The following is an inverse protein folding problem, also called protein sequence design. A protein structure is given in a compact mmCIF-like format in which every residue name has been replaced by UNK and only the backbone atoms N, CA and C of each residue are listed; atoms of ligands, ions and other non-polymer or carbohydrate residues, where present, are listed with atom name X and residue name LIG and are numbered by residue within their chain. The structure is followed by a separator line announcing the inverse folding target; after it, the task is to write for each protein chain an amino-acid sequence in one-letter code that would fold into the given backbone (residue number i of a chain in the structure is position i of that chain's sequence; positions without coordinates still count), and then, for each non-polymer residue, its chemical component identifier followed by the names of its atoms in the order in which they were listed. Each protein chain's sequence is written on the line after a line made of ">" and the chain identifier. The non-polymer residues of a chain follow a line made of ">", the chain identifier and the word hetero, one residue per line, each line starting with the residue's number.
data_IF_655556920859
#
_entry.id   IF_655556920859
#
_cell.length_a   1.000
_cell.length_b   1.000
_cell.length_c   1.000
_cell.angle_alpha   90.00
_cell.angle_beta   90.00
_cell.angle_gamma   90.00
#
_symmetry.space_group_name_H-M   'P 1'
#
loop_
_entity.id
_entity.type
_entity.pdbx_description
1 polymer ?
#
# COMPACT_ATOMS: atom_id res chain seq x y z
N UNK A 1 -17.25 -56.90 17.88
CA UNK A 1 -17.31 -56.21 16.13
C UNK A 1 -17.92 -55.02 16.11
N UNK A 2 -16.88 -54.39 15.59
CA UNK A 2 -17.09 -52.30 15.29
C UNK A 2 -17.65 -51.91 16.08
N UNK A 3 -16.44 -51.48 17.41
CA UNK A 3 -16.43 -50.24 17.96
C UNK A 3 -15.54 -49.00 17.06
N UNK A 4 -14.51 -49.66 16.42
CA UNK A 4 -13.29 -48.75 15.86
C UNK A 4 -13.92 -47.72 14.27
N UNK A 5 -15.00 -47.83 14.02
CA UNK A 5 -15.54 -47.24 13.16
C UNK A 5 -16.11 -45.84 12.51
N UNK A 6 -16.81 -45.51 13.98
CA UNK A 6 -17.42 -44.53 14.56
C UNK A 6 -16.25 -42.96 14.72
N UNK A 7 -15.27 -43.18 15.09
CA UNK A 7 -14.19 -41.93 15.67
C UNK A 7 -13.39 -41.12 14.44
N UNK A 8 -13.41 -41.91 12.82
CA UNK A 8 -12.69 -41.49 11.96
C UNK A 8 -13.51 -40.33 11.47
N UNK A 9 -14.63 -40.38 11.33
CA UNK A 9 -15.95 -39.16 10.64
C UNK A 9 -15.74 -37.72 11.14
N UNK A 10 -15.41 -38.14 12.52
CA UNK A 10 -16.09 -36.30 13.43
C UNK A 10 -14.68 -35.81 13.20
N UNK A 11 -13.22 -36.32 12.77
CA UNK A 11 -12.02 -35.61 12.87
C UNK A 11 -11.75 -34.90 11.30
N UNK A 12 -12.57 -35.38 10.19
CA UNK A 12 -12.60 -35.09 9.03
C UNK A 12 -13.15 -33.82 8.78
N UNK A 13 -14.77 -33.42 9.32
CA UNK A 13 -15.46 -32.36 9.47
C UNK A 13 -15.03 -30.98 9.77
N UNK A 14 -13.64 -31.54 11.08
CA UNK A 14 -13.74 -30.45 12.06
C UNK A 14 -12.35 -29.23 11.10
N UNK A 15 -11.46 -29.83 10.36
CA UNK A 15 -10.68 -29.10 8.97
C UNK A 15 -11.54 -27.98 8.03
N UNK A 16 -12.53 -28.28 7.59
CA UNK A 16 -13.49 -27.68 7.06
C UNK A 16 -13.95 -26.08 7.10
N UNK A 17 -13.78 -25.89 7.99
CA UNK A 17 -14.75 -24.68 8.94
C UNK A 17 -13.47 -23.49 9.55
N UNK A 18 -12.57 -23.80 8.70
CA UNK A 18 -11.06 -22.77 8.85
C UNK A 18 -10.64 -22.00 7.85
N UNK A 19 -11.93 -21.88 6.42
CA UNK A 19 -11.57 -21.44 5.82
C UNK A 19 -11.98 -19.60 5.98
N UNK A 20 -11.00 -19.04 7.14
CA UNK A 20 -11.15 -17.52 6.98
C UNK A 20 -11.15 -17.14 6.06
N UNK A 21 -12.90 -16.09 5.65
CA UNK A 21 -12.40 -15.59 5.21
C UNK A 21 -11.65 -14.12 5.38
N UNK A 22 -10.39 -14.54 4.51
CA UNK A 22 -9.87 -12.96 4.83
C UNK A 22 -10.51 -11.79 4.43
N UNK A 23 -10.80 -11.50 5.29
CA UNK A 23 -11.55 -10.19 5.17
C UNK A 23 -10.92 -9.20 4.52
N UNK A 24 -11.04 -8.50 3.28
CA UNK A 24 -10.58 -7.87 2.29
C UNK A 24 -10.84 -6.54 2.99
N UNK A 25 -9.50 -5.62 3.87
CA UNK A 25 -9.51 -4.14 4.21
C UNK A 25 -9.94 -3.23 3.26
N UNK A 26 -11.14 -2.71 4.22
CA UNK A 26 -12.16 -1.46 3.56
C UNK A 26 -11.81 -0.25 3.54
N UNK A 27 -9.88 0.23 3.41
CA UNK A 27 -9.40 1.20 4.41
C UNK A 27 -8.47 1.25 3.01
N UNK A 28 -8.57 2.07 1.89
CA UNK A 28 -7.05 2.08 1.26
C UNK A 28 -6.02 3.12 1.95
N UNK A 29 -4.85 2.82 2.19
CA UNK A 29 -3.31 3.00 2.80
C UNK A 29 -2.18 3.46 1.98
N UNK A 30 -2.00 4.74 2.30
CA UNK A 30 -0.64 5.18 0.88
C UNK A 30 0.01 5.77 1.91
N UNK A 31 1.64 5.70 1.77
CA UNK A 31 2.15 6.26 2.32
C UNK A 31 3.43 6.57 1.11
N UNK A 32 4.75 7.39 1.80
CA UNK A 32 5.90 7.57 0.32
C UNK A 32 6.02 9.27 0.54
N UNK A 33 6.06 9.49 -0.38
CA UNK A 33 6.77 11.01 -0.47
C UNK A 33 6.22 12.38 0.57
N UNK A 34 6.89 12.86 0.98
CA UNK A 34 6.38 14.20 1.43
C UNK A 34 6.30 15.16 0.91
N UNK A 35 6.76 15.60 -0.28
CA UNK A 35 6.26 16.79 -1.57
C UNK A 35 4.32 16.39 -2.03
N UNK A 36 4.26 14.60 -2.27
CA UNK A 36 3.31 14.26 -2.76
C UNK A 36 1.81 14.52 -1.23
N UNK A 37 2.05 14.15 -0.48
CA UNK A 37 1.87 14.09 1.29
C UNK A 37 0.38 15.47 1.04
N UNK A 38 0.60 16.65 0.67
CA UNK A 38 -0.70 17.58 0.54
C UNK A 38 -1.10 17.35 -0.66
N UNK A 39 -1.15 16.49 -1.15
CA UNK A 39 -2.25 16.70 -2.03
C UNK A 39 -2.94 15.59 -2.41
N UNK A 40 -2.28 14.38 -1.92
CA UNK A 40 -3.13 13.10 -1.61
C UNK A 40 -3.97 13.43 -0.47
N UNK A 41 -3.68 14.19 0.51
CA UNK A 41 -4.36 13.92 1.97
C UNK A 41 -6.04 14.37 0.82
N UNK A 42 -5.76 16.12 0.18
CA UNK A 42 -6.68 16.57 -0.24
C UNK A 42 -7.61 15.51 -1.11
N UNK A 43 -7.22 14.69 -2.29
CA UNK A 43 -7.73 13.86 -2.93
C UNK A 43 -8.21 12.66 -1.96
N UNK A 44 -7.53 11.97 -0.91
CA UNK A 44 -8.10 11.30 0.22
C UNK A 44 -9.60 11.92 0.77
N UNK A 45 -9.72 13.00 1.22
CA UNK A 45 -10.21 13.64 1.90
C UNK A 45 -11.49 13.88 1.01
N UNK A 46 -11.62 14.16 0.02
CA UNK A 46 -12.52 14.29 -1.01
C UNK A 46 -12.93 13.52 -1.74
N UNK A 47 -12.44 12.05 -1.61
CA UNK A 47 -12.74 10.49 -2.06
C UNK A 47 -14.01 10.47 -1.00
N UNK A 48 -13.03 10.47 0.55
CA UNK A 48 -14.61 9.68 1.72
C UNK A 48 -15.81 10.94 1.47
N UNK A 49 -15.43 12.43 1.46
CA UNK A 49 -16.53 12.61 1.09
C UNK A 49 -17.68 12.50 -0.08
N UNK A 50 -17.48 12.08 -1.54
CA UNK A 50 -17.82 11.40 -2.38
C UNK A 50 -18.33 10.33 -2.44
N UNK A 51 -17.14 9.62 -1.62
CA UNK A 51 -18.00 7.55 -1.72
C UNK A 51 -17.97 7.42 -0.35
N UNK A 52 -19.29 7.89 0.14
CA UNK A 52 -19.65 7.36 1.69
C UNK A 52 -20.01 6.22 2.09
N UNK A 53 -19.68 5.44 0.90
CA UNK A 53 -19.46 4.09 1.39
C UNK A 53 -18.31 3.72 1.75
N UNK A 54 -17.46 3.96 1.34
CA UNK A 54 -16.08 3.67 1.66
C UNK A 54 -15.31 4.66 2.88
N UNK A 55 -14.46 4.14 3.17
CA UNK A 55 -13.77 4.30 4.56
C UNK A 55 -12.37 5.50 3.76
N UNK A 56 -12.51 6.32 4.31
CA UNK A 56 -11.32 7.84 3.64
C UNK A 56 -10.06 7.19 4.03
N UNK A 57 -9.24 7.38 2.61
CA UNK A 57 -7.71 6.76 2.54
C UNK A 57 -7.40 7.26 3.92
N UNK A 58 -6.12 6.29 3.94
CA UNK A 58 -5.05 7.04 5.48
C UNK A 58 -3.73 6.90 4.20
N UNK A 59 -3.17 8.32 4.49
CA UNK A 59 -2.17 9.06 3.85
C UNK A 59 -1.07 9.49 4.59
N UNK A 60 -0.10 8.87 4.45
CA UNK A 60 1.49 8.85 5.85
C UNK A 60 2.33 9.67 4.94
N UNK A 61 3.16 9.96 4.91
CA UNK A 61 4.71 10.48 4.71
C UNK A 61 5.74 9.58 5.27
N UNK A 62 6.53 9.46 4.79
CA UNK A 62 8.07 8.56 5.11
C UNK A 62 9.32 8.48 4.10
N UNK A 63 8.70 9.50 3.05
CA UNK A 63 10.10 9.98 1.63
C UNK A 63 9.36 8.85 0.90
N UNK A 64 9.87 9.13 -0.46
CA UNK A 64 9.21 8.17 -1.67
C UNK A 64 10.57 6.78 -1.43
N UNK A 65 11.43 6.30 -1.26
CA UNK A 65 11.87 5.54 -0.80
C UNK A 65 11.68 4.40 0.23
N UNK A 66 11.26 5.49 1.31
CA UNK A 66 10.16 4.15 2.21
C UNK A 66 9.04 4.10 1.94
N UNK A 67 8.35 4.66 1.69
CA UNK A 67 6.90 4.15 0.96
C UNK A 67 6.82 3.31 0.08
N UNK A 68 8.07 3.24 -1.65
CA UNK A 68 8.23 2.35 -2.35
C UNK A 68 8.63 0.93 -1.50
N UNK A 69 9.27 0.78 -0.22
CA UNK A 69 10.21 0.01 0.17
C UNK A 69 8.79 -0.75 1.14
N UNK A 70 7.78 -0.19 1.31
CA UNK A 70 6.42 -0.52 2.34
C UNK A 70 5.87 -1.26 0.93
N UNK A 71 5.34 -0.36 0.28
CA UNK A 71 4.40 -1.11 -1.04
C UNK A 71 5.39 -2.47 -1.74
N UNK A 72 7.03 -2.65 -1.38
CA UNK A 72 7.08 -3.70 -1.89
C UNK A 72 7.55 -4.69 -1.22
N UNK A 73 6.78 -4.45 0.06
CA UNK A 73 6.84 -5.84 1.12
C UNK A 73 6.11 -6.76 0.95
N UNK A 74 4.99 -6.61 -0.09
CA UNK A 74 4.06 -7.72 -0.38
C UNK A 74 2.75 -7.45 -0.75
N UNK A 75 1.38 -8.20 -0.82
CA UNK A 75 0.25 -7.94 -1.18
C UNK A 75 -0.47 -8.85 -0.28
N UNK A 76 -1.46 -7.75 0.87
CA UNK A 76 -1.99 -8.49 1.71
C UNK A 76 -2.72 -7.53 2.81
N UNK A 77 -3.37 -7.27 4.08
CA UNK A 77 -4.38 -6.40 4.89
C UNK A 77 -2.94 -5.73 5.52
N UNK A 78 -1.50 -6.26 5.86
CA UNK A 78 -0.26 -5.64 6.47
C UNK A 78 0.47 -4.50 5.73
N UNK A 79 -0.04 -4.64 4.35
CA UNK A 79 0.56 -3.90 3.23
C UNK A 79 0.13 -2.85 2.53
N UNK A 80 0.45 -1.53 2.49
CA UNK A 80 0.10 -0.19 1.71
C UNK A 80 -0.35 -1.00 0.28
N UNK A 81 -1.44 0.00 -0.22
CA UNK A 81 -2.16 -0.02 -1.67
C UNK A 81 -1.55 0.38 -2.43
N UNK A 82 -1.03 2.12 -2.14
CA UNK A 82 -0.26 2.90 -2.74
C UNK A 82 1.16 3.51 -2.40
N UNK A 83 1.93 3.60 -3.32
CA UNK A 83 3.19 4.46 -2.55
C UNK A 83 2.87 5.75 -3.65
N UNK A 84 3.33 7.02 -2.66
CA UNK A 84 3.47 8.14 -3.14
C UNK A 84 5.05 8.33 -3.52
N UNK A 85 5.65 9.08 -4.40
CA UNK A 85 6.74 8.97 -4.79
C UNK A 85 6.93 10.35 -5.41
N UNK A 86 8.37 11.10 -5.52
CA UNK A 86 8.55 12.36 -5.88
C UNK A 86 9.33 12.26 -7.43
N UNK A 87 9.88 10.78 -7.82
CA UNK A 87 10.01 10.53 -8.64
C UNK A 87 10.32 9.01 -9.09
N UNK A 88 10.24 8.68 -10.49
CA UNK A 88 10.15 7.35 -11.06
C UNK A 88 10.74 6.09 -9.97
N UNK A 89 10.11 5.11 -9.87
CA UNK A 89 10.33 4.07 -9.16
C UNK A 89 12.00 3.62 -9.74
N UNK A 90 12.57 3.04 -9.07
CA UNK A 90 13.94 2.26 -9.95
C UNK A 90 13.77 0.83 -10.18
N UNK A 91 14.94 0.50 -11.03
CA UNK A 91 15.18 -0.89 -11.57
C UNK A 91 14.93 -2.01 -10.31
N UNK A 92 15.76 -1.62 -8.60
CA UNK A 92 16.18 -2.44 -8.27
C UNK A 92 14.74 -2.30 -7.15
N UNK A 93 14.26 -1.53 -6.70
CA UNK A 93 13.53 -1.47 -6.48
C UNK A 93 11.75 -2.16 -6.64
N UNK A 94 11.79 -2.30 -8.58
CA UNK A 94 10.91 -3.14 -8.84
C UNK A 94 11.10 -4.56 -9.23
N UNK A 95 12.80 -5.13 -9.18
CA UNK A 95 12.97 -6.14 -8.87
C UNK A 95 12.63 -6.93 -7.42
N UNK A 96 12.53 -6.08 -6.31
CA UNK A 96 12.66 -6.60 -4.89
C UNK A 96 10.91 -6.21 -4.40
N UNK A 97 10.57 -5.31 -5.50
CA UNK A 97 8.94 -5.64 -5.32
C UNK A 97 8.37 -7.13 -5.86
N UNK A 98 8.85 -7.11 -7.55
CA UNK A 98 8.78 -8.71 -8.05
C UNK A 98 9.09 -9.85 -7.07
N UNK A 99 10.12 -9.99 -6.11
CA UNK A 99 11.03 -10.95 -5.35
C UNK A 99 9.47 -10.99 -4.10
N UNK A 100 8.84 -10.18 -4.00
CA UNK A 100 8.19 -10.11 -2.52
C UNK A 100 5.94 -10.38 -3.09
N UNK A 101 6.62 -10.99 -4.63
CA UNK A 101 5.05 -10.94 -5.17
C UNK A 101 4.07 -10.05 -5.40
N UNK A 102 4.81 -8.55 -5.51
CA UNK A 102 4.22 -7.66 -6.00
C UNK A 102 4.46 -7.15 -7.42
N UNK A 103 3.27 -7.36 -8.29
CA UNK A 103 3.86 -7.57 -10.06
C UNK A 103 3.19 -6.36 -10.33
N UNK A 104 3.28 -6.17 -11.75
CA UNK A 104 2.26 -5.44 -12.49
C UNK A 104 1.54 -4.11 -11.76
N UNK A 105 3.29 -3.56 -11.38
CA UNK A 105 3.55 -2.23 -10.92
C UNK A 105 2.73 -1.25 -11.78
N UNK A 106 1.70 -0.46 -11.67
CA UNK A 106 1.17 0.97 -11.96
C UNK A 106 1.76 1.76 -11.75
N UNK A 107 2.34 3.35 -12.47
CA UNK A 107 2.91 4.21 -12.64
C UNK A 107 2.12 5.30 -12.78
N UNK A 108 1.48 5.87 -12.18
CA UNK A 108 0.78 7.59 -12.77
C UNK A 108 0.91 8.54 -12.15
N UNK A 109 1.32 9.18 -13.36
CA UNK A 109 2.24 10.57 -13.04
C UNK A 109 0.90 11.64 -13.09
N UNK A 110 0.77 12.46 -11.36
CA UNK A 110 0.03 13.15 -11.48
C UNK A 110 0.56 14.60 -11.52
N UNK A 111 1.67 14.89 -11.84
CA UNK A 111 2.34 16.47 -11.95
C UNK A 111 3.88 16.23 -12.12
N UNK A 112 4.43 17.59 -11.88
CA UNK A 112 5.90 17.81 -11.72
C UNK A 112 5.78 18.34 -10.91
N UNK A 113 6.90 18.19 -9.88
CA UNK A 113 7.53 19.16 -8.88
C UNK A 113 9.21 19.78 -9.70
N UNK A 114 9.24 21.14 -9.03
CA UNK A 114 10.81 21.67 -9.45
C UNK A 114 11.56 22.16 -8.14
N UNK A 115 12.71 21.85 -8.31
CA UNK A 115 13.72 22.10 -7.69
C UNK A 115 14.36 23.54 -8.07
N UNK A 116 14.44 24.65 -6.91
CA UNK A 116 15.17 25.67 -7.28
C UNK A 116 16.26 26.52 -6.56
N UNK A 117 16.96 26.85 -6.87
CA UNK A 117 18.36 27.41 -5.94
C UNK A 117 17.88 28.45 -5.51
N UNK A 118 17.48 28.93 -4.38
CA UNK A 118 17.47 30.57 -3.90
C UNK A 118 18.56 31.46 -3.28
N UNK A 119 18.94 32.13 -3.43
CA UNK A 119 20.28 32.96 -2.44
C UNK A 119 19.28 34.47 -2.35
N UNK A 120 19.93 35.06 -1.34
CA UNK A 120 19.85 37.03 -1.35
C UNK A 120 19.83 37.30 -2.54
N UNK A 121 19.42 38.74 -2.69
CA UNK A 121 19.81 39.01 -4.32
C UNK A 121 21.06 39.41 -4.30
N UNK A 122 22.14 39.44 -3.35
CA UNK A 122 23.64 40.15 -2.98
C UNK A 122 24.66 38.88 -3.31
N UNK A 123 23.53 37.68 -3.38
CA UNK A 123 24.45 36.03 -3.41
C UNK A 123 25.14 35.78 -2.64
N UNK A 124 26.04 34.96 -2.12
CA UNK A 124 26.78 34.59 -1.32
C UNK A 124 27.94 35.14 -1.65
N UNK A 125 29.19 35.98 -1.12
CA UNK A 125 30.29 36.20 -0.84
C UNK A 125 31.28 35.40 -1.19
#
# INVERSE_FOLDING_TARGET
>A
MNKFLLTASAAALALAASSGFAAARDQIQVAGSSTVLPYAKIVAEQFGETFTKFKTPVVESGGSGAGIKEFCKGVGEDTIDIANSSRPIKKDEIKSCADAGVKDIQEVRIGYDGIVFATDIKGPD
#
